data_IF_281177173022
#
_entry.id   IF_281177173022
#
_cell.length_a   1.000
_cell.length_b   1.000
_cell.length_c   1.000
_cell.angle_alpha   90.00
_cell.angle_beta   90.00
_cell.angle_gamma   90.00
#
_symmetry.space_group_name_H-M   'P 1'
#
loop_
_entity.id
_entity.type
_entity.pdbx_description
1 polymer ?
#
# COMPACT_ATOMS: atom_id res chain seq x y z
N UNK A 1 18.67 -8.00 9.86
CA UNK A 1 17.81 -6.81 10.78
C UNK A 1 16.87 -7.97 11.38
N UNK A 2 16.29 -8.41 12.64
CA UNK A 2 15.19 -9.09 12.85
C UNK A 2 14.23 -8.62 12.54
N UNK A 3 13.10 -9.79 12.17
CA UNK A 3 12.70 -9.26 11.07
C UNK A 3 11.11 -9.06 11.98
N UNK A 4 10.25 -7.30 12.17
CA UNK A 4 9.24 -7.10 12.97
C UNK A 4 8.29 -8.24 13.06
N UNK A 5 7.41 -7.68 14.17
CA UNK A 5 6.58 -8.63 14.94
C UNK A 5 5.31 -9.10 13.59
N UNK A 6 4.79 -9.88 13.22
CA UNK A 6 3.49 -10.00 12.72
C UNK A 6 2.37 -8.97 12.11
N UNK A 7 2.12 -8.68 13.57
CA UNK A 7 1.18 -7.23 13.30
C UNK A 7 2.00 -6.47 12.89
N UNK A 8 2.68 -5.78 13.31
CA UNK A 8 4.14 -4.60 12.84
C UNK A 8 3.89 -5.17 11.43
N UNK A 9 3.91 -5.86 10.43
CA UNK A 9 4.29 -6.11 8.95
C UNK A 9 2.50 -6.19 8.62
N UNK A 10 1.66 -6.81 9.17
CA UNK A 10 0.48 -6.07 8.01
C UNK A 10 0.43 -4.81 9.32
N UNK A 11 0.39 -4.06 9.98
CA UNK A 11 0.08 -2.91 10.24
C UNK A 11 0.78 -1.70 8.89
N UNK A 12 2.48 -2.27 8.57
CA UNK A 12 2.64 -1.85 7.31
C UNK A 12 1.99 -2.01 6.33
N UNK A 13 1.75 -2.95 5.82
CA UNK A 13 1.23 -3.42 4.48
C UNK A 13 -0.16 -2.46 4.20
N UNK A 14 -1.09 -2.67 5.45
CA UNK A 14 -1.91 -1.64 5.66
C UNK A 14 -1.97 -0.72 5.46
N UNK A 15 -0.65 0.35 5.88
CA UNK A 15 -0.49 1.51 5.84
C UNK A 15 0.01 1.57 3.97
N UNK A 16 0.65 0.93 3.63
CA UNK A 16 0.71 1.27 1.98
C UNK A 16 0.21 0.96 1.41
N UNK A 17 -1.04 0.33 1.50
CA UNK A 17 -1.95 -0.16 0.77
C UNK A 17 -3.28 1.14 0.59
N UNK A 18 -3.21 1.16 2.10
CA UNK A 18 -4.26 3.21 1.79
C UNK A 18 -3.54 4.04 2.14
N UNK A 19 -2.57 4.80 2.50
CA UNK A 19 -2.19 6.61 2.59
C UNK A 19 -1.42 6.47 1.55
N UNK A 20 -0.78 5.59 0.35
CA UNK A 20 -0.74 6.37 -1.03
C UNK A 20 -1.50 6.45 -1.53
N UNK A 21 -2.52 5.49 -2.02
CA UNK A 21 -3.35 5.54 -2.84
C UNK A 21 -4.54 6.71 -2.33
N UNK A 22 -5.09 6.96 -1.22
CA UNK A 22 -6.11 7.75 -0.83
C UNK A 22 -5.41 9.08 -1.08
N UNK A 23 -4.12 9.61 -0.34
CA UNK A 23 -3.61 10.81 -0.69
C UNK A 23 -3.44 11.07 -1.95
N UNK A 24 -2.72 9.81 -2.98
CA UNK A 24 -2.66 10.45 -4.33
C UNK A 24 -4.42 11.03 -4.98
N UNK A 25 -5.28 10.08 -4.65
CA UNK A 25 -6.81 10.75 -4.67
C UNK A 25 -7.00 11.66 -4.72
N UNK A 26 -7.08 12.16 -3.24
CA UNK A 26 -7.20 13.25 -2.73
C UNK A 26 -6.33 14.86 -3.01
N UNK A 27 -4.96 14.36 -2.95
CA UNK A 27 -4.17 15.71 -4.04
C UNK A 27 -5.03 15.65 -5.35
N UNK A 28 -4.93 14.99 -6.11
CA UNK A 28 -4.88 14.45 -7.50
C UNK A 28 -6.44 15.28 -7.75
N UNK A 29 -7.16 14.95 -6.94
CA UNK A 29 -8.73 15.77 -6.94
C UNK A 29 -8.57 17.17 -6.80
N UNK A 30 -7.97 17.73 -5.83
CA UNK A 30 -7.50 19.11 -5.56
C UNK A 30 -6.98 19.51 -7.23
N UNK A 31 -5.81 19.16 -7.15
CA UNK A 31 -5.42 19.94 -8.28
C UNK A 31 -5.57 19.67 -9.79
N UNK A 32 -6.09 18.32 -10.05
CA UNK A 32 -6.32 17.90 -11.37
C UNK A 32 -7.92 18.02 -11.57
N UNK A 33 -8.63 17.51 -10.64
CA UNK A 33 -10.33 17.57 -10.97
C UNK A 33 -10.91 16.11 -10.60
N UNK A 34 -11.94 15.80 -10.27
CA UNK A 34 -12.26 14.97 -9.48
C UNK A 34 -11.77 13.29 -10.48
N UNK A 35 -11.86 13.28 -11.67
CA UNK A 35 -11.88 11.93 -12.59
C UNK A 35 -10.64 11.74 -12.51
N UNK A 36 -9.34 12.89 -12.82
CA UNK A 36 -7.92 12.58 -13.21
C UNK A 36 -7.08 11.96 -11.76
N UNK A 37 -7.80 13.04 -10.31
CA UNK A 37 -7.58 12.76 -8.69
C UNK A 37 -8.28 10.98 -8.96
N UNK A 38 -9.26 10.23 -8.89
CA UNK A 38 -9.67 9.05 -8.81
C UNK A 38 -8.47 8.39 -9.74
N UNK A 39 -8.42 8.22 -11.09
CA UNK A 39 -7.61 8.00 -12.12
C UNK A 39 -6.09 7.50 -11.59
N UNK A 40 -5.47 9.09 -10.88
CA UNK A 40 -4.26 8.82 -10.31
C UNK A 40 -3.95 7.95 -8.94
N UNK A 41 -5.13 8.04 -8.31
CA UNK A 41 -5.27 7.41 -7.17
C UNK A 41 -5.31 5.53 -7.80
N UNK A 42 -5.98 4.82 -8.79
CA UNK A 42 -5.93 3.62 -9.05
C UNK A 42 -4.54 3.37 -9.59
N UNK A 43 -3.89 4.44 -10.51
CA UNK A 43 -2.32 4.19 -10.95
C UNK A 43 -1.35 4.05 -9.96
N UNK A 44 -1.40 4.49 -8.81
CA UNK A 44 -0.88 4.64 -7.72
C UNK A 44 -1.25 3.46 -6.75
N UNK A 45 -2.39 2.73 -6.53
CA UNK A 45 -2.91 1.42 -6.20
C UNK A 45 -2.27 0.56 -6.95
N UNK A 46 -1.86 0.36 -8.20
CA UNK A 46 -1.36 -1.13 -8.41
C UNK A 46 0.26 -0.96 -7.82
N UNK A 47 1.16 -0.02 -8.03
CA UNK A 47 2.64 -0.43 -6.90
C UNK A 47 2.64 -0.68 -5.84
N UNK A 48 1.57 -0.37 -4.90
CA UNK A 48 1.18 -0.33 -3.53
C UNK A 48 0.45 -1.91 -3.24
N UNK A 49 -0.34 -2.38 -4.23
CA UNK A 49 -0.52 -3.84 -4.37
C UNK A 49 0.71 -4.65 -4.59
N UNK A 50 1.02 -4.43 -5.36
CA UNK A 50 2.57 -5.44 -6.07
C UNK A 50 3.59 -5.26 -4.97
N UNK A 51 3.60 -4.12 -4.37
CA UNK A 51 4.95 -4.10 -3.29
C UNK A 51 3.78 -5.22 -1.88
N UNK A 52 2.63 -5.08 -1.67
CA UNK A 52 1.95 -6.04 -0.95
C UNK A 52 2.31 -7.15 -0.79
N UNK A 53 1.82 -7.90 -2.49
CA UNK A 53 1.65 -9.29 -2.53
C UNK A 53 3.17 -9.88 -2.16
N UNK A 54 4.29 -8.61 -3.00
CA UNK A 54 5.61 -9.33 -2.82
C UNK A 54 6.33 -9.19 -1.16
N UNK A 55 5.87 -8.76 -0.28
CA UNK A 55 6.07 -8.27 1.09
C UNK A 55 5.40 -10.09 1.46
N UNK A 56 3.67 -10.04 0.91
CA UNK A 56 3.39 -11.28 1.80
C UNK A 56 3.81 -12.46 1.76
N UNK A 57 4.18 -12.68 0.54
CA UNK A 57 4.01 -14.08 -0.19
C UNK A 57 5.33 -14.68 -0.61
N UNK A 58 6.45 -13.55 -1.41
CA UNK A 58 7.81 -13.63 -1.26
C UNK A 58 8.64 -13.46 -0.71
N UNK A 59 8.32 -12.68 0.56
CA UNK A 59 9.49 -12.08 2.00
C UNK A 59 8.81 -12.93 2.97
N UNK A 60 7.50 -14.20 2.90
CA UNK A 60 7.31 -14.92 3.84
C UNK A 60 6.43 -13.54 4.64
N UNK A 61 5.95 -12.71 4.81
CA UNK A 61 5.39 -11.63 6.07
C UNK A 61 4.33 -12.10 6.37
N UNK A 62 3.31 -13.29 6.18
CA UNK A 62 2.55 -13.87 5.73
C UNK A 62 2.13 -15.18 6.72
N UNK A 63 3.42 -15.68 7.26
CA UNK A 63 3.59 -16.61 8.16
C UNK A 63 3.95 -15.96 9.79
N UNK A 64 3.53 -16.92 10.75
CA UNK A 64 3.72 -16.15 12.26
C UNK A 64 5.49 -17.26 12.23
N UNK A 65 6.62 -16.53 12.80
CA UNK A 65 7.80 -17.37 13.22
C UNK A 65 7.54 -18.03 14.51
N UNK A 66 7.10 -19.30 14.50
CA UNK A 66 6.97 -19.97 15.54
C UNK A 66 7.69 -20.12 16.29
#
# INVERSE_FOLDING_TARGET
MKRPSFVTRLLIIVLILCVPPILSTQIGSFYLGRDNGILLGFCVGIPCVTFACWKLYIDEWRDEED
#
